data_IF_457889683679
#
_entry.id   IF_457889683679
#
_cell.length_a   1.000
_cell.length_b   1.000
_cell.length_c   1.000
_cell.angle_alpha   90.00
_cell.angle_beta   90.00
_cell.angle_gamma   90.00
#
_symmetry.space_group_name_H-M   'P 1'
#
loop_
_entity.id
_entity.type
_entity.pdbx_description
1 polymer ?
#
# COMPACT_ATOMS: atom_id res chain seq x y z
N UNK A 1 -14.46 8.52 -17.68
CA UNK A 1 -15.94 8.66 -17.37
C UNK A 1 -16.87 9.80 -18.78
N UNK A 2 -17.92 9.10 -18.45
CA UNK A 2 -18.90 10.10 -19.64
C UNK A 2 -20.03 10.25 -18.68
N UNK A 3 -20.50 11.92 -18.10
CA UNK A 3 -21.52 11.99 -17.59
C UNK A 3 -22.52 13.06 -18.22
N UNK A 4 -23.45 13.39 -17.32
CA UNK A 4 -24.69 14.21 -17.92
C UNK A 4 -23.61 16.16 -17.98
N UNK A 5 -22.32 15.91 -17.64
CA UNK A 5 -21.92 17.41 -17.66
C UNK A 5 -20.62 17.60 -18.43
N UNK A 6 -20.24 15.73 -19.27
CA UNK A 6 -19.30 15.71 -20.17
C UNK A 6 -18.32 14.61 -20.08
N UNK A 7 -17.37 14.74 -20.75
CA UNK A 7 -15.91 13.88 -20.46
C UNK A 7 -15.27 14.57 -19.43
N UNK A 8 -14.78 13.15 -18.26
CA UNK A 8 -13.63 13.06 -17.46
C UNK A 8 -12.97 12.03 -17.89
N UNK A 9 -11.60 12.46 -17.51
CA UNK A 9 -10.58 11.54 -16.74
C UNK A 9 -10.31 11.34 -15.85
N UNK A 10 -10.26 10.91 -14.67
CA UNK A 10 -10.30 10.29 -13.28
C UNK A 10 -11.59 11.64 -12.71
N UNK A 11 -10.87 12.63 -12.07
CA UNK A 11 -11.65 13.75 -11.26
C UNK A 11 -11.73 15.15 -11.72
N UNK A 12 -10.89 15.31 -13.48
CA UNK A 12 -10.72 15.94 -14.64
C UNK A 12 -11.89 16.47 -15.59
N UNK A 13 -11.99 17.18 -15.57
CA UNK A 13 -13.52 17.81 -16.80
C UNK A 13 -12.38 18.23 -17.73
N UNK A 14 -12.75 17.19 -18.99
CA UNK A 14 -12.29 18.08 -20.44
C UNK A 14 -13.44 19.56 -20.53
N UNK A 15 -12.31 20.27 -20.78
CA UNK A 15 -13.00 21.66 -21.09
C UNK A 15 -12.71 22.33 -22.55
N UNK A 16 -11.81 21.39 -23.37
CA UNK A 16 -11.71 21.59 -25.11
C UNK A 16 -11.11 20.47 -25.30
N UNK A 17 -12.05 19.86 -26.61
CA UNK A 17 -11.74 18.69 -27.00
C UNK A 17 -10.89 18.94 -28.49
N UNK A 18 -10.16 18.07 -29.28
CA UNK A 18 -9.99 17.52 -30.64
C UNK A 18 -9.19 19.04 -30.85
N UNK A 19 -8.46 19.33 -30.42
CA UNK A 19 -7.46 20.17 -30.91
C UNK A 19 -6.11 19.37 -31.36
N UNK A 20 -5.70 19.34 -33.26
CA UNK A 20 -5.52 18.65 -33.58
C UNK A 20 -3.81 19.53 -33.92
N UNK A 21 -2.66 18.55 -33.63
CA UNK A 21 -1.13 19.04 -33.57
C UNK A 21 -0.50 18.18 -34.65
N UNK A 22 0.69 18.08 -34.94
CA UNK A 22 1.86 17.38 -35.69
C UNK A 22 1.61 16.06 -35.40
N UNK A 23 1.51 15.82 -34.06
CA UNK A 23 2.26 13.99 -33.37
C UNK A 23 0.89 13.94 -32.70
N UNK A 24 -0.62 14.44 -32.76
CA UNK A 24 -1.55 13.97 -32.21
C UNK A 24 -2.56 14.90 -31.77
N UNK A 25 -3.17 14.63 -31.11
CA UNK A 25 -4.58 15.57 -30.53
C UNK A 25 -4.51 15.68 -29.10
N UNK A 26 -4.65 17.37 -28.83
CA UNK A 26 -4.65 18.23 -27.25
C UNK A 26 -6.11 17.76 -26.66
N UNK A 27 -6.18 17.36 -25.52
CA UNK A 27 -7.52 17.58 -25.11
C UNK A 27 -7.16 18.58 -23.74
N UNK A 28 -7.65 19.83 -23.36
CA UNK A 28 -7.72 20.46 -22.33
C UNK A 28 -8.68 19.73 -20.81
N UNK A 29 -7.86 19.98 -19.84
CA UNK A 29 -8.62 19.45 -18.54
C UNK A 29 -8.42 20.55 -17.80
N UNK A 30 -9.13 21.06 -16.62
CA UNK A 30 -9.37 22.00 -15.65
C UNK A 30 -8.73 21.44 -14.11
N UNK A 31 -8.27 20.16 -14.40
CA UNK A 31 -7.45 19.40 -12.77
C UNK A 31 -6.07 19.08 -13.22
N UNK A 32 -4.92 18.91 -12.56
CA UNK A 32 -3.94 18.44 -12.88
C UNK A 32 -4.15 16.92 -12.37
N UNK A 33 -3.77 15.83 -13.40
CA UNK A 33 -3.54 14.41 -12.99
C UNK A 33 -2.55 14.57 -12.42
N UNK A 34 -2.44 13.81 -11.41
CA UNK A 34 -1.15 13.06 -10.23
C UNK A 34 -0.74 11.76 -10.94
N UNK A 35 0.40 11.57 -11.57
CA UNK A 35 1.16 10.09 -11.55
C UNK A 35 0.34 9.40 -10.54
N UNK A 36 0.07 7.85 -10.95
CA UNK A 36 -0.42 6.68 -9.71
C UNK A 36 1.31 6.72 -9.16
N UNK A 37 1.30 6.59 -7.82
CA UNK A 37 2.47 6.55 -7.33
C UNK A 37 2.14 5.01 -7.35
N UNK A 38 3.34 3.89 -7.66
CA UNK A 38 2.83 2.87 -7.21
C UNK A 38 3.56 2.66 -6.13
N UNK A 39 2.60 2.71 -4.79
CA UNK A 39 2.97 2.27 -3.79
C UNK A 39 3.18 0.49 -3.91
N UNK A 40 4.41 -0.01 -3.95
CA UNK A 40 5.08 -1.42 -3.50
C UNK A 40 4.30 -1.28 -2.64
N UNK A 41 4.29 -1.28 -1.51
CA UNK A 41 3.81 -1.34 -0.57
C UNK A 41 2.47 -2.23 -0.59
N UNK A 42 3.08 -3.70 -0.92
CA UNK A 42 1.99 -4.86 -1.37
C UNK A 42 1.51 -4.74 0.06
N UNK A 43 0.18 -5.03 -0.32
CA UNK A 43 -0.69 -4.90 0.84
C UNK A 43 -0.38 -6.45 1.36
N UNK A 44 0.14 -6.23 1.93
CA UNK A 44 0.90 -7.27 3.63
C UNK A 44 -0.64 -7.96 3.83
N UNK A 45 -1.11 -8.68 3.34
CA UNK A 45 -2.46 -9.46 3.70
C UNK A 45 -2.70 -9.88 5.15
N UNK A 46 -3.21 -9.50 6.10
CA UNK A 46 -3.39 -9.02 7.30
C UNK A 46 -4.02 -10.07 8.16
N UNK A 47 -3.43 -11.85 7.74
CA UNK A 47 -3.70 -12.79 7.60
C UNK A 47 -3.05 -14.53 7.56
N UNK A 48 -1.98 -14.24 8.71
CA UNK A 48 -1.90 -15.64 9.05
C UNK A 48 -0.72 -15.94 10.11
N UNK A 49 -0.45 -14.70 11.38
CA UNK A 49 -0.01 -14.81 12.43
C UNK A 49 -0.76 -15.88 13.37
N UNK A 50 -1.25 -16.49 13.65
CA UNK A 50 -1.97 -17.32 14.34
C UNK A 50 -1.19 -17.94 15.58
N UNK A 51 0.25 -18.12 15.63
CA UNK A 51 0.46 -18.59 16.98
C UNK A 51 1.53 -17.57 17.32
N UNK A 52 2.01 -17.43 18.34
CA UNK A 52 3.21 -16.54 18.77
C UNK A 52 4.33 -18.27 19.66
N UNK A 53 5.21 -18.36 19.69
CA UNK A 53 6.15 -19.29 19.58
C UNK A 53 7.47 -18.80 20.88
N UNK A 54 7.88 -19.41 21.50
CA UNK A 54 9.06 -19.48 22.63
C UNK A 54 10.34 -20.23 21.88
N UNK A 55 11.44 -19.99 22.22
CA UNK A 55 12.86 -20.31 21.60
C UNK A 55 12.98 -21.92 21.63
N UNK A 56 11.86 -22.91 22.30
CA UNK A 56 11.72 -23.80 22.06
C UNK A 56 10.93 -24.46 20.87
N UNK A 57 9.88 -23.46 20.24
CA UNK A 57 9.19 -23.97 19.31
C UNK A 57 7.82 -23.91 19.64
N UNK A 58 7.14 -23.94 21.19
CA UNK A 58 6.46 -23.98 21.96
C UNK A 58 5.32 -23.56 22.01
N UNK A 59 3.64 -22.94 21.31
CA UNK A 59 2.94 -21.65 21.42
C UNK A 59 2.95 -21.39 22.49
N UNK A 60 2.80 -20.05 22.59
CA UNK A 60 2.61 -19.34 23.97
C UNK A 60 1.96 -18.18 24.02
N UNK A 61 1.08 -17.59 24.58
CA UNK A 61 0.36 -16.69 24.89
C UNK A 61 0.97 -15.50 24.70
N UNK A 62 1.28 -14.23 23.31
CA UNK A 62 1.67 -12.95 23.36
C UNK A 62 1.08 -12.08 24.70
N UNK A 63 0.02 -12.71 25.24
CA UNK A 63 -0.35 -11.20 26.25
C UNK A 63 -0.13 -12.14 27.81
N UNK A 64 0.94 -13.35 28.11
CA UNK A 64 1.08 -13.26 29.10
C UNK A 64 2.50 -12.36 29.67
N UNK A 65 2.61 -11.61 30.61
CA UNK A 65 3.42 -10.35 31.58
C UNK A 65 4.73 -11.49 31.46
N UNK A 66 5.67 -10.98 31.15
CA UNK A 66 7.09 -11.15 32.03
C UNK A 66 7.67 -11.95 30.33
N UNK A 67 7.92 -11.28 29.07
CA UNK A 67 8.54 -11.57 28.20
C UNK A 67 9.12 -10.28 27.32
N UNK A 68 10.04 -10.02 26.78
CA UNK A 68 10.73 -9.68 26.19
C UNK A 68 10.95 -10.07 24.62
N UNK A 69 11.03 -9.04 23.68
CA UNK A 69 11.29 -9.83 22.83
C UNK A 69 11.56 -8.62 21.60
N UNK A 70 12.97 -9.17 20.87
CA UNK A 70 13.62 -8.42 19.81
C UNK A 70 13.31 -8.69 18.43
N UNK A 71 13.04 -8.39 18.11
CA UNK A 71 13.06 -8.18 16.29
C UNK A 71 14.07 -7.57 15.51
N UNK A 72 14.69 -8.53 14.52
CA UNK A 72 15.63 -7.64 13.69
C UNK A 72 14.69 -7.42 12.35
N UNK A 73 14.60 -6.04 11.75
CA UNK A 73 13.60 -6.11 10.83
C UNK A 73 14.84 -5.52 9.37
N UNK A 74 14.15 -6.07 8.12
CA UNK A 74 14.78 -5.82 7.11
C UNK A 74 13.72 -5.55 5.64
N UNK A 75 13.75 -4.41 4.99
CA UNK A 75 12.97 -4.23 4.47
C UNK A 75 11.70 -3.64 4.52
N UNK A 76 11.32 -3.54 6.33
CA UNK A 76 9.85 -3.34 6.95
C UNK A 76 9.72 -4.80 7.37
N UNK A 77 10.07 -5.73 7.17
CA UNK A 77 10.18 -7.32 7.61
C UNK A 77 10.90 -7.98 8.19
N UNK A 78 10.37 -8.47 9.43
CA UNK A 78 10.97 -9.07 10.63
C UNK A 78 11.99 -10.33 10.32
N UNK A 79 12.93 -10.28 10.24
CA UNK A 79 14.26 -10.89 9.50
C UNK A 79 14.26 -12.08 11.00
N UNK A 80 14.33 -11.99 12.26
CA UNK A 80 14.89 -12.74 13.36
C UNK A 80 13.83 -12.21 14.37
N UNK A 81 13.46 -13.11 15.37
CA UNK A 81 13.10 -12.61 16.47
C UNK A 81 13.26 -13.73 17.49
N UNK A 82 14.11 -12.91 18.76
CA UNK A 82 14.35 -13.57 19.84
C UNK A 82 13.70 -13.15 21.08
N UNK A 83 13.01 -14.27 21.93
CA UNK A 83 12.11 -14.15 22.94
C UNK A 83 12.94 -14.64 24.29
N UNK A 84 12.79 -13.27 24.99
CA UNK A 84 13.61 -14.03 26.39
C UNK A 84 12.24 -14.27 27.34
N UNK A 85 12.00 -15.25 27.92
CA UNK A 85 11.75 -15.18 29.37
C UNK A 85 12.14 -14.86 30.32
N UNK A 86 11.85 -13.90 31.20
CA UNK A 86 12.13 -13.96 32.62
C UNK A 86 11.41 -14.55 33.73
#
# INVERSE_FOLDING_TARGET
MIDENGVMIDNAMVTAADIVTDNGVVHVIDAVLLPETQSNLQEYTKSKYLYSVDLYGKIVNPNSTNQIIFDVFESGKTKSKLILNK
#
